data_IF_478909426037
#
_entry.id   IF_478909426037
#
_cell.length_a   1.000
_cell.length_b   1.000
_cell.length_c   1.000
_cell.angle_alpha   90.00
_cell.angle_beta   90.00
_cell.angle_gamma   90.00
#
_symmetry.space_group_name_H-M   'P 1'
#
loop_
_entity.id
_entity.type
_entity.pdbx_description
1 polymer ?
#
# COMPACT_ATOMS: atom_id res chain seq x y z
N UNK A 1 -19.52 -13.14 -12.18
CA UNK A 1 -19.69 -11.82 -11.96
C UNK A 1 -18.64 -11.70 -10.89
N UNK A 2 -17.58 -11.14 -10.97
CA UNK A 2 -16.81 -10.41 -9.83
C UNK A 2 -17.12 -9.41 -9.44
N UNK A 3 -17.99 -9.78 -7.87
CA UNK A 3 -18.44 -8.89 -7.65
C UNK A 3 -16.96 -8.01 -6.64
N UNK A 4 -17.22 -6.61 -6.46
CA UNK A 4 -16.16 -5.99 -6.18
C UNK A 4 -16.48 -6.59 -4.60
N UNK A 5 -15.50 -6.78 -3.82
CA UNK A 5 -15.38 -7.25 -2.30
C UNK A 5 -14.36 -5.95 -1.88
N UNK A 6 -15.22 -5.45 -1.22
CA UNK A 6 -14.82 -3.89 -0.50
C UNK A 6 -14.51 -4.57 0.87
N UNK A 7 -13.29 -4.38 1.19
CA UNK A 7 -13.46 -4.68 2.82
C UNK A 7 -13.66 -3.67 3.75
N UNK A 8 -13.91 -3.86 5.09
CA UNK A 8 -14.72 -3.36 5.92
C UNK A 8 -13.43 -2.02 7.10
N UNK A 9 -14.14 -0.97 6.61
CA UNK A 9 -13.19 -0.08 7.41
C UNK A 9 -13.61 -0.40 8.89
N UNK A 10 -12.89 0.04 9.63
CA UNK A 10 -12.67 0.15 10.99
C UNK A 10 -12.20 1.15 11.78
N UNK A 11 -12.33 1.36 13.19
CA UNK A 11 -11.91 2.35 13.73
C UNK A 11 -11.46 1.82 15.05
N UNK A 12 -10.29 2.09 15.55
CA UNK A 12 -9.74 1.84 17.03
C UNK A 12 -9.97 2.72 18.26
N UNK A 13 -10.26 2.48 19.21
CA UNK A 13 -10.48 3.15 20.35
C UNK A 13 -9.30 4.66 20.48
N UNK A 14 -8.87 4.83 20.09
CA UNK A 14 -7.85 5.98 20.10
C UNK A 14 -7.87 6.98 19.14
N UNK A 15 -9.36 6.16 17.91
CA UNK A 15 -9.51 7.11 16.52
C UNK A 15 -9.05 6.95 15.10
N UNK A 16 -7.45 6.24 15.02
CA UNK A 16 -7.04 5.95 13.75
C UNK A 16 -8.30 4.30 13.00
N UNK A 17 -8.15 5.17 11.80
CA UNK A 17 -9.02 4.66 10.57
C UNK A 17 -8.18 3.79 9.82
N UNK A 18 -8.99 2.57 10.10
CA UNK A 18 -8.30 1.53 9.10
C UNK A 18 -8.88 0.89 8.05
N UNK A 19 -8.18 0.28 6.67
CA UNK A 19 -9.01 0.18 5.49
C UNK A 19 -9.86 -1.47 5.96
N UNK A 20 -8.77 -1.97 6.35
CA UNK A 20 -9.75 -3.06 6.70
C UNK A 20 -9.42 -3.81 7.94
N UNK A 21 -10.11 -4.77 8.58
CA UNK A 21 -9.95 -5.84 9.79
C UNK A 21 -8.31 -6.20 10.11
N UNK A 22 -7.74 -6.61 8.92
CA UNK A 22 -6.59 -7.32 9.08
C UNK A 22 -5.74 -5.92 9.49
N UNK A 23 -5.93 -4.94 8.78
CA UNK A 23 -4.75 -3.98 9.13
C UNK A 23 -4.93 -3.50 10.64
N UNK A 24 -6.37 -3.47 11.51
CA UNK A 24 -6.92 -3.12 13.09
C UNK A 24 -6.38 -4.20 13.64
N UNK A 25 -5.97 -5.35 13.02
CA UNK A 25 -5.49 -6.61 13.87
C UNK A 25 -3.39 -6.37 14.13
N UNK A 26 -3.31 -5.88 12.91
CA UNK A 26 -1.57 -6.01 12.88
C UNK A 26 -1.41 -4.41 13.61
N UNK A 27 -1.90 -3.76 13.85
CA UNK A 27 -1.65 -2.96 14.41
C UNK A 27 -1.76 -2.76 16.11
N UNK A 28 -2.85 -3.39 16.11
CA UNK A 28 -3.02 -3.98 18.18
C UNK A 28 -1.58 -5.16 18.14
N UNK A 29 -1.49 -6.38 17.41
CA UNK A 29 -0.76 -7.04 17.57
C UNK A 29 0.81 -6.32 17.52
N UNK A 30 1.24 -5.41 16.97
CA UNK A 30 2.38 -4.35 16.73
C UNK A 30 2.36 -4.00 17.76
N UNK A 31 1.25 -3.64 18.77
CA UNK A 31 1.19 -2.02 19.51
C UNK A 31 1.09 -3.35 21.52
N UNK A 32 0.89 -4.24 20.94
CA UNK A 32 0.95 -5.43 22.33
C UNK A 32 2.34 -6.03 22.47
N UNK A 33 3.41 -5.91 21.46
CA UNK A 33 4.06 -6.80 21.50
C UNK A 33 5.62 -5.37 21.62
N UNK A 34 5.00 -4.22 21.87
CA UNK A 34 5.73 -3.05 21.45
C UNK A 34 7.04 -2.75 20.99
N UNK A 35 6.69 -3.25 19.40
CA UNK A 35 7.32 -2.85 18.42
C UNK A 35 7.28 -1.59 18.05
N UNK A 36 8.11 -0.61 17.64
CA UNK A 36 8.26 0.52 17.24
C UNK A 36 7.53 0.19 15.87
N UNK A 37 7.26 1.45 15.37
CA UNK A 37 6.65 1.19 13.88
C UNK A 37 5.43 2.85 13.53
N UNK A 38 5.53 2.95 12.41
CA UNK A 38 4.82 3.85 11.94
C UNK A 38 3.69 3.17 11.14
N UNK A 39 2.46 3.92 10.91
CA UNK A 39 1.13 3.30 10.34
C UNK A 39 0.77 4.57 9.04
N UNK A 40 0.83 4.04 7.76
CA UNK A 40 0.56 5.27 6.97
C UNK A 40 1.75 5.85 6.31
N UNK A 41 2.79 6.08 7.08
CA UNK A 41 3.60 7.12 7.66
C UNK A 41 3.55 8.23 5.98
N UNK A 42 4.35 7.70 5.08
CA UNK A 42 4.53 8.58 3.81
C UNK A 42 5.17 7.85 2.43
N UNK A 43 4.45 7.97 1.48
CA UNK A 43 4.35 7.56 -0.03
C UNK A 43 5.82 7.00 -0.34
N UNK A 44 6.40 6.38 -1.13
CA UNK A 44 7.36 5.84 -1.84
C UNK A 44 6.58 6.57 -3.56
N UNK A 45 7.54 7.17 -4.16
CA UNK A 45 7.37 7.53 -5.32
C UNK A 45 8.32 6.27 -5.97
N UNK A 46 7.70 5.64 -7.03
CA UNK A 46 7.57 4.32 -7.38
C UNK A 46 7.99 4.63 -9.29
N UNK A 47 7.24 5.83 -9.96
CA UNK A 47 7.38 6.31 -11.08
C UNK A 47 7.14 7.77 -10.56
N UNK A 48 8.51 8.52 -10.79
CA UNK A 48 8.22 10.21 -11.22
C UNK A 48 7.04 10.72 -12.31
N UNK A 49 6.34 12.03 -11.67
CA UNK A 49 5.91 12.24 -12.67
C UNK A 49 6.90 13.34 -14.22
N UNK A 50 5.93 12.75 -15.19
CA UNK A 50 6.66 13.06 -16.69
C UNK A 50 5.51 13.83 -17.36
N UNK A 51 6.42 14.84 -18.40
CA UNK A 51 5.30 15.36 -19.30
C UNK A 51 5.85 14.35 -20.28
N UNK A 52 4.87 14.71 -21.19
CA UNK A 52 5.42 14.26 -23.03
C UNK A 52 4.27 14.81 -24.21
N UNK A 53 4.97 14.89 -24.97
CA UNK A 53 4.52 15.80 -25.96
C UNK A 53 3.38 15.30 -26.96
N UNK A 54 3.30 13.50 -26.90
CA UNK A 54 2.20 12.39 -27.66
C UNK A 54 0.60 13.31 -27.03
N UNK A 55 -0.72 13.29 -28.23
CA UNK A 55 -1.61 13.15 -27.71
C UNK A 55 -2.21 12.41 -27.28
N UNK A 56 -3.36 12.35 -26.01
CA UNK A 56 -4.06 11.61 -24.89
C UNK A 56 -5.73 11.93 -25.40
N UNK A 57 -5.96 10.78 -25.93
CA UNK A 57 -7.43 11.13 -26.21
C UNK A 57 -8.41 10.21 -24.94
N UNK A 58 -8.96 10.86 -24.30
CA UNK A 58 -9.39 9.74 -23.17
C UNK A 58 -10.77 10.39 -22.50
N UNK A 59 -11.37 9.43 -22.23
CA UNK A 59 -12.52 9.91 -21.47
C UNK A 59 -12.35 10.78 -19.82
N UNK A 60 -12.84 11.99 -19.73
CA UNK A 60 -13.01 12.85 -18.46
C UNK A 60 -14.21 13.62 -17.87
N UNK A 61 -14.73 13.62 -16.63
CA UNK A 61 -15.38 14.07 -16.11
C UNK A 61 -15.13 15.66 -15.99
N UNK A 62 -16.16 16.43 -16.95
CA UNK A 62 -16.18 17.34 -16.51
C UNK A 62 -17.33 18.54 -16.50
N UNK A 63 -17.36 19.58 -15.23
CA UNK A 63 -18.45 20.14 -15.27
C UNK A 63 -19.71 18.77 -15.10
N UNK A 64 -19.49 17.80 -14.82
CA UNK A 64 -20.36 16.91 -14.36
C UNK A 64 -21.00 15.92 -15.49
N UNK A 65 -20.13 16.24 -16.39
CA UNK A 65 -20.37 15.34 -17.83
C UNK A 65 -19.26 14.26 -18.33
N UNK A 66 -19.41 13.23 -18.90
CA UNK A 66 -18.32 12.83 -19.41
C UNK A 66 -18.20 12.97 -20.80
N UNK A 67 -16.80 13.75 -21.24
CA UNK A 67 -16.26 14.10 -22.64
C UNK A 67 -15.52 13.24 -22.67
N UNK A 68 -15.52 12.99 -24.27
CA UNK A 68 -13.94 12.44 -24.68
C UNK A 68 -12.96 14.09 -25.59
N UNK A 69 -11.62 13.91 -24.97
CA UNK A 69 -11.40 15.04 -24.88
C UNK A 69 -9.54 14.78 -25.06
N UNK A 70 -8.36 15.64 -25.51
CA UNK A 70 -7.14 15.45 -25.38
C UNK A 70 -6.69 15.88 -24.06
N UNK A 71 -6.48 15.33 -23.71
CA UNK A 71 -5.75 15.38 -21.61
C UNK A 71 -4.29 16.55 -21.86
N UNK A 72 -4.06 16.89 -21.09
CA UNK A 72 -2.68 17.74 -20.21
C UNK A 72 -1.64 16.43 -20.47
N UNK A 73 -0.67 17.69 -20.83
CA UNK A 73 0.43 16.46 -21.19
C UNK A 73 1.49 16.10 -19.89
N UNK A 74 1.15 16.23 -18.41
CA UNK A 74 1.33 16.11 -17.28
C UNK A 74 1.11 14.59 -16.80
N UNK A 75 1.80 13.42 -16.44
CA UNK A 75 1.54 12.25 -15.91
C UNK A 75 1.68 12.01 -14.78
N UNK A 76 1.18 12.14 -14.09
CA UNK A 76 1.18 11.75 -12.29
C UNK A 76 1.90 10.49 -11.67
N UNK A 77 3.35 11.13 -10.60
CA UNK A 77 3.63 10.25 -10.00
C UNK A 77 2.77 8.61 -9.55
N UNK A 78 3.42 7.70 -9.55
CA UNK A 78 2.82 6.34 -9.01
C UNK A 78 3.19 6.21 -7.81
N UNK A 79 2.48 6.78 -6.54
CA UNK A 79 2.83 6.60 -5.03
C UNK A 79 2.38 4.91 -4.91
N UNK A 80 3.64 4.77 -3.41
CA UNK A 80 2.90 3.40 -2.79
C UNK A 80 3.15 3.66 -1.13
N UNK A 81 2.16 3.21 -0.31
CA UNK A 81 2.17 3.45 0.68
C UNK A 81 1.94 2.47 1.36
N UNK A 82 3.14 1.92 1.78
CA UNK A 82 3.32 0.24 2.89
C UNK A 82 2.17 0.86 4.40
N UNK A 83 0.85 -0.22 4.58
CA UNK A 83 0.52 -0.40 5.87
C UNK A 83 1.24 0.05 7.22
N UNK A 84 2.45 -0.77 7.33
CA UNK A 84 3.58 -0.23 8.78
C UNK A 84 4.60 -0.34 8.25
N UNK A 85 5.41 0.42 8.86
CA UNK A 85 7.25 0.45 8.54
C UNK A 85 7.35 0.54 9.91
N UNK A 86 8.44 -0.28 10.15
CA UNK A 86 9.23 -0.43 11.19
C UNK A 86 10.98 -0.35 10.62
N UNK A 87 11.24 -0.11 11.89
CA UNK A 87 13.59 0.21 11.63
C UNK A 87 13.86 -0.50 10.46
N UNK A 88 13.95 -2.11 10.52
CA UNK A 88 14.27 -2.97 9.63
C UNK A 88 12.91 -3.84 8.54
N UNK A 89 11.80 -3.43 9.14
CA UNK A 89 11.08 -4.07 8.19
C UNK A 89 9.82 -3.35 7.81
N UNK A 90 9.11 -3.89 6.91
CA UNK A 90 8.16 -3.20 6.02
C UNK A 90 6.79 -4.41 6.25
N UNK A 91 5.41 -4.43 6.85
CA UNK A 91 4.13 -5.00 6.85
C UNK A 91 3.16 -4.46 5.71
N UNK A 92 3.08 -5.06 4.89
CA UNK A 92 1.58 -4.88 3.69
C UNK A 92 0.62 -5.83 3.76
N UNK A 93 -0.82 -5.60 4.58
CA UNK A 93 -1.26 -6.10 4.77
C UNK A 93 -2.00 -6.40 3.51
N UNK A 94 -2.64 -7.82 2.96
CA UNK A 94 -3.46 -8.28 1.74
C UNK A 94 -4.45 -9.27 2.18
N UNK A 95 -5.86 -9.43 2.14
CA UNK A 95 -6.78 -10.46 2.30
C UNK A 95 -6.62 -10.65 0.64
N UNK A 96 -7.18 -9.86 -0.59
CA UNK A 96 -7.11 -10.29 -1.84
C UNK A 96 -6.40 -9.18 -2.74
N UNK A 97 -5.56 -9.55 -3.69
CA UNK A 97 -4.86 -9.27 -4.83
C UNK A 97 -4.71 -8.95 -5.56
N UNK A 98 -5.01 -8.15 -6.41
CA UNK A 98 -5.58 -7.52 -7.65
C UNK A 98 -3.93 -7.14 -8.55
N UNK A 99 -4.48 -7.96 -9.79
CA UNK A 99 -3.19 -7.36 -10.71
C UNK A 99 -2.39 -5.91 -10.93
N UNK A 100 -3.08 -5.10 -10.58
CA UNK A 100 -2.68 -3.60 -9.91
C UNK A 100 -1.68 -3.76 -8.74
N UNK A 101 -1.86 -4.70 -8.11
CA UNK A 101 -1.69 -4.78 -6.60
C UNK A 101 0.33 -5.44 -6.89
N UNK A 102 -0.46 -6.46 -7.65
CA UNK A 102 1.12 -7.33 -8.29
C UNK A 102 1.93 -6.49 -8.97
N UNK A 103 1.57 -5.55 -9.79
CA UNK A 103 2.48 -4.44 -10.06
C UNK A 103 2.81 -3.49 -9.33
N UNK A 104 2.33 -2.47 -8.29
CA UNK A 104 2.72 -2.02 -7.85
C UNK A 104 4.34 -2.28 -6.68
N UNK A 105 3.72 -3.53 -6.04
CA UNK A 105 4.77 -4.80 -5.31
C UNK A 105 5.66 -5.32 -5.67
N UNK A 106 5.94 -4.93 -7.18
CA UNK A 106 7.23 -5.63 -7.73
C UNK A 106 7.67 -4.34 -8.30
N UNK A 107 6.79 -3.03 -8.44
CA UNK A 107 8.20 -1.96 -8.72
C UNK A 107 8.24 -1.37 -7.04
N UNK A 108 7.76 -1.54 -6.11
CA UNK A 108 7.88 -1.15 -4.70
C UNK A 108 9.51 -2.05 -4.40
N UNK A 109 9.45 -3.38 -4.82
CA UNK A 109 10.78 -4.23 -5.00
C UNK A 109 12.15 -3.48 -5.71
N UNK A 110 11.63 -3.33 -6.96
CA UNK A 110 12.49 -2.74 -7.53
C UNK A 110 13.11 -1.27 -7.12
N UNK A 111 12.09 -0.60 -6.80
CA UNK A 111 12.77 0.90 -6.02
C UNK A 111 13.26 0.77 -4.42
N UNK A 112 13.20 -0.58 -3.92
CA UNK A 112 13.80 -0.32 -2.66
C UNK A 112 15.46 -0.97 -3.22
N UNK A 113 15.65 -1.89 -4.29
CA UNK A 113 16.86 -2.88 -4.81
C UNK A 113 17.44 -1.59 -4.98
N UNK A 114 16.60 -1.00 -5.91
CA UNK A 114 17.41 0.50 -6.94
C UNK A 114 18.05 1.60 -5.77
N UNK A 115 17.74 1.66 -4.54
CA UNK A 115 18.32 2.96 -3.61
C UNK A 115 18.70 2.05 -3.03
N UNK A 116 19.06 1.11 -2.59
CA UNK A 116 20.00 -0.30 -1.97
C UNK A 116 18.92 -0.07 -0.53
N UNK A 117 18.17 -0.07 -0.31
CA UNK A 117 17.25 -0.10 0.65
C UNK A 117 17.21 -1.60 1.13
N UNK A 118 17.03 -1.60 2.52
CA UNK A 118 17.30 -3.51 2.94
C UNK A 118 16.11 -3.17 3.62
N UNK A 119 15.20 -3.74 3.68
CA UNK A 119 14.16 -3.93 4.06
C UNK A 119 13.45 -5.78 4.92
N UNK A 120 12.99 -6.14 5.62
CA UNK A 120 12.43 -7.61 5.33
C UNK A 120 10.99 -6.92 5.45
N UNK A 121 10.52 -8.01 3.84
CA UNK A 121 8.94 -7.23 3.41
C UNK A 121 8.30 -8.37 3.79
N UNK A 122 7.05 -8.57 4.49
CA UNK A 122 5.73 -9.12 5.01
C UNK A 122 4.89 -8.69 4.55
N UNK A 123 3.84 -10.12 3.61
CA UNK A 123 2.64 -9.72 3.39
C UNK A 123 1.61 -10.93 3.60
N UNK A 124 1.58 -10.56 4.69
CA UNK A 124 0.48 -11.46 5.32
C UNK A 124 -0.94 -11.30 5.14
N UNK A 125 -1.59 -12.22 4.53
CA UNK A 125 -3.10 -12.12 4.46
C UNK A 125 -4.20 -12.92 5.24
N UNK A 126 -3.55 -13.08 6.58
CA UNK A 126 -4.24 -13.43 7.82
C UNK A 126 -3.41 -13.28 9.13
N UNK A 127 -4.62 -13.45 9.75
CA UNK A 127 -4.27 -13.19 10.95
C UNK A 127 -2.86 -14.25 11.86
N UNK A 128 -3.14 -15.29 11.53
CA UNK A 128 -1.84 -15.89 11.73
C UNK A 128 -0.38 -15.78 11.10
N UNK A 129 -0.72 -15.32 9.80
CA UNK A 129 0.45 -14.59 9.10
C UNK A 129 1.05 -13.53 9.87
N UNK A 130 0.05 -12.83 9.88
CA UNK A 130 0.50 -11.56 11.54
C UNK A 130 1.09 -12.14 12.13
N UNK A 131 0.52 -12.67 12.61
CA UNK A 131 1.62 -13.62 14.47
C UNK A 131 3.06 -14.31 13.94
N UNK A 132 2.89 -14.89 12.89
CA UNK A 132 4.56 -15.43 12.27
C UNK A 132 5.27 -13.90 11.91
N UNK A 133 5.06 -13.26 11.20
CA UNK A 133 5.73 -12.08 10.77
C UNK A 133 5.89 -10.99 12.02
N UNK A 134 5.52 -10.92 13.47
CA UNK A 134 5.82 -10.70 14.30
C UNK A 134 6.88 -11.66 14.78
N UNK A 135 6.76 -12.41 15.12
CA UNK A 135 7.94 -13.83 15.88
C UNK A 135 8.74 -13.55 15.01
N UNK A 136 9.01 -13.65 13.58
CA UNK A 136 10.12 -13.16 12.69
C UNK A 136 10.76 -11.93 12.88
N UNK A 137 10.22 -10.63 13.20
CA UNK A 137 10.25 -9.45 13.56
C UNK A 137 11.24 -9.43 14.72
N UNK A 138 10.96 -10.12 15.76
CA UNK A 138 11.48 -10.56 17.07
C UNK A 138 12.79 -11.04 17.05
N UNK A 139 12.58 -12.18 16.00
CA UNK A 139 14.17 -12.83 15.97
C UNK A 139 13.83 -14.38 16.50
N UNK A 140 12.67 -14.35 17.10
CA UNK A 140 12.29 -15.89 17.49
C UNK A 140 11.84 -17.15 16.35
N UNK A 141 11.91 -16.63 15.40
CA UNK A 141 11.99 -17.82 14.52
C UNK A 141 13.02 -17.28 13.31
#
# INVERSE_FOLDING_TARGET
>A
MSGKYKAEKTTDSSGNQFRSKLESYCYAKLKENNLEFEYEPTAFILLDEFYHDFEVWEPKRLKGENVFSNLGRKINKVKYIPDFVGSDWIIETKGHRTPEFNIKWKMFKAYLYANNLHFRLFLPTSNKQIDLSIEIIKGLK
#
